data_IF_943547073220
#
_entry.id   IF_943547073220
#
_cell.length_a   1.000
_cell.length_b   1.000
_cell.length_c   1.000
_cell.angle_alpha   90.00
_cell.angle_beta   90.00
_cell.angle_gamma   90.00
#
_symmetry.space_group_name_H-M   'P 1'
#
loop_
_entity.id
_entity.type
_entity.pdbx_description
1 polymer ?
#
# COMPACT_ATOMS: atom_id res chain seq x y z
N UNK A 1 -41.21 2.77 -9.60
CA UNK A 1 -40.66 2.07 -8.00
C UNK A 1 -39.65 0.90 -8.79
N UNK A 2 -39.95 -0.16 -9.93
CA UNK A 2 -38.78 -0.96 -10.21
C UNK A 2 -36.96 -0.70 -10.67
N UNK A 3 -37.47 1.02 -10.76
CA UNK A 3 -36.24 1.71 -11.21
C UNK A 3 -35.51 2.04 -9.93
N UNK A 4 -35.63 2.16 -8.83
CA UNK A 4 -35.34 2.53 -7.82
C UNK A 4 -34.51 1.19 -7.12
N UNK A 5 -35.30 0.18 -7.04
CA UNK A 5 -34.82 -0.76 -6.93
C UNK A 5 -33.49 -1.57 -7.39
N UNK A 6 -33.75 -1.22 -8.80
CA UNK A 6 -32.83 -2.05 -9.53
C UNK A 6 -31.26 -0.49 -9.52
N UNK A 7 -31.29 0.34 -9.16
CA UNK A 7 -30.08 1.53 -9.12
C UNK A 7 -29.65 1.01 -7.45
N UNK A 8 -30.55 0.39 -6.66
CA UNK A 8 -29.70 -0.15 -5.50
C UNK A 8 -29.06 -1.19 -5.70
N UNK A 9 -29.21 -2.08 -6.43
CA UNK A 9 -28.83 -3.75 -6.74
C UNK A 9 -27.65 -3.19 -7.37
N UNK A 10 -27.41 -2.38 -8.65
CA UNK A 10 -26.35 -1.77 -9.06
C UNK A 10 -25.07 -1.15 -8.19
N UNK A 11 -25.74 -0.41 -7.30
CA UNK A 11 -24.60 0.51 -6.00
C UNK A 11 -24.54 -0.73 -5.46
N UNK A 12 -24.98 -2.03 -4.81
CA UNK A 12 -24.59 -3.01 -3.89
C UNK A 12 -23.31 -3.64 -4.80
N UNK A 13 -23.57 -3.85 -6.40
CA UNK A 13 -22.62 -4.95 -6.67
C UNK A 13 -21.22 -4.18 -6.62
N UNK A 14 -21.70 -2.43 -7.00
CA UNK A 14 -20.30 -1.93 -7.12
C UNK A 14 -19.48 -2.22 -5.49
N UNK A 15 -20.20 -2.11 -4.68
CA UNK A 15 -19.35 -2.27 -3.45
C UNK A 15 -19.03 -3.43 -3.16
N UNK A 16 -19.34 -4.21 -3.57
CA UNK A 16 -18.88 -5.63 -3.80
C UNK A 16 -17.70 -5.82 -4.21
N UNK A 17 -17.61 -5.41 -4.97
CA UNK A 17 -16.34 -5.13 -5.96
C UNK A 17 -14.89 -4.53 -5.10
N UNK A 18 -15.30 -3.57 -4.40
CA UNK A 18 -14.32 -2.75 -3.54
C UNK A 18 -14.57 -3.68 -2.31
N UNK A 19 -12.96 -3.92 -1.68
CA UNK A 19 -12.96 -4.94 -0.45
C UNK A 19 -13.69 -3.53 0.46
N UNK A 20 -14.48 -4.33 1.35
CA UNK A 20 -14.95 -3.19 2.91
C UNK A 20 -14.03 -2.81 3.98
N UNK A 21 -14.33 -1.36 4.40
CA UNK A 21 -13.56 -1.28 5.07
C UNK A 21 -13.30 -2.00 6.61
N UNK A 22 -14.18 -2.96 6.62
CA UNK A 22 -13.95 -3.42 8.12
C UNK A 22 -13.23 -4.74 7.38
N UNK A 23 -13.26 -5.38 6.12
CA UNK A 23 -12.61 -6.02 5.91
C UNK A 23 -10.69 -5.72 6.10
N UNK A 24 -10.75 -4.72 5.58
CA UNK A 24 -9.03 -3.88 5.39
C UNK A 24 -8.93 -3.96 7.44
N UNK A 25 -9.56 -3.66 8.33
CA UNK A 25 -9.35 -3.50 9.64
C UNK A 25 -9.06 -4.93 9.86
N UNK A 26 -9.46 -5.70 9.80
CA UNK A 26 -9.06 -7.42 10.41
C UNK A 26 -8.01 -7.76 10.10
N UNK A 27 -7.42 -7.56 8.69
CA UNK A 27 -6.31 -7.94 7.88
C UNK A 27 -5.35 -7.10 8.98
N UNK A 28 -5.49 -5.63 9.15
CA UNK A 28 -4.20 -4.78 9.82
C UNK A 28 -4.53 -5.12 11.81
N UNK A 29 -6.03 -5.77 11.79
CA UNK A 29 -5.51 -6.24 13.63
C UNK A 29 -5.02 -7.40 12.98
N UNK A 30 -4.73 -8.40 12.13
CA UNK A 30 -4.05 -9.67 12.17
C UNK A 30 -2.59 -9.12 12.22
N UNK A 31 -2.37 -8.04 11.32
CA UNK A 31 -0.73 -8.30 11.19
C UNK A 31 -0.34 -7.43 11.99
N UNK A 32 -0.74 -6.43 13.29
CA UNK A 32 -0.36 -6.01 14.94
C UNK A 32 -0.13 -7.52 15.22
N UNK A 33 0.11 -8.40 15.41
CA UNK A 33 0.66 -9.42 15.89
C UNK A 33 1.78 -10.21 15.55
N UNK A 34 1.99 -9.88 14.09
CA UNK A 34 3.28 -10.05 13.71
C UNK A 34 4.25 -9.28 13.50
N UNK A 35 3.69 -7.74 13.42
CA UNK A 35 4.79 -6.91 13.21
C UNK A 35 4.89 -5.85 15.14
N UNK A 36 3.98 -6.57 16.24
CA UNK A 36 4.50 -5.97 17.40
C UNK A 36 5.53 -6.12 17.83
N UNK A 37 6.29 -7.48 17.11
CA UNK A 37 7.79 -7.96 17.62
C UNK A 37 8.90 -6.85 17.07
N UNK A 38 8.52 -6.13 16.19
CA UNK A 38 9.41 -5.05 15.30
C UNK A 38 9.00 -3.61 15.90
N UNK A 39 8.28 -3.73 17.08
CA UNK A 39 7.94 -2.44 17.76
C UNK A 39 7.30 -1.99 16.62
N UNK A 40 6.11 -2.50 16.24
CA UNK A 40 4.94 -1.63 14.77
C UNK A 40 3.71 -2.32 15.35
N UNK A 41 2.53 -1.10 15.72
CA UNK A 41 1.38 -1.55 15.70
C UNK A 41 0.60 -0.35 15.45
N UNK A 42 -0.76 -0.67 14.93
CA UNK A 42 -1.77 0.50 14.82
C UNK A 42 -2.75 0.38 15.64
N UNK A 43 -3.21 1.73 15.96
CA UNK A 43 -4.43 1.98 16.88
C UNK A 43 -5.78 1.87 15.85
N UNK A 44 -6.84 1.54 16.65
CA UNK A 44 -8.31 1.44 15.74
C UNK A 44 -8.48 2.72 14.69
N UNK A 45 -8.17 3.29 15.72
CA UNK A 45 -8.29 4.94 14.01
C UNK A 45 -7.67 4.59 13.24
N UNK A 46 -6.59 4.55 13.26
CA UNK A 46 -4.89 4.40 12.72
C UNK A 46 -5.57 3.04 11.12
N UNK A 47 -6.11 2.24 11.88
CA UNK A 47 -6.58 0.99 10.79
C UNK A 47 -7.81 1.99 10.10
N UNK A 48 -8.62 2.06 10.34
CA UNK A 48 -9.81 2.66 9.73
C UNK A 48 -9.49 3.62 8.66
N UNK A 49 -8.38 4.65 9.06
CA UNK A 49 -8.03 5.57 8.10
C UNK A 49 -7.21 4.92 7.33
N UNK A 50 -6.64 3.85 7.37
CA UNK A 50 -6.10 3.11 6.16
C UNK A 50 -6.78 2.61 5.30
N UNK A 51 -7.58 1.86 5.81
CA UNK A 51 -9.03 1.14 5.27
C UNK A 51 -9.93 2.70 4.12
N UNK A 52 -10.06 3.63 4.63
CA UNK A 52 -10.34 4.51 4.05
C UNK A 52 -9.31 5.61 3.09
N UNK A 53 -8.25 4.72 3.15
CA UNK A 53 -6.86 5.74 2.18
C UNK A 53 -7.17 4.53 0.67
N UNK A 54 -7.02 3.41 1.44
CA UNK A 54 -6.83 2.03 0.55
C UNK A 54 -8.37 2.21 -0.92
N UNK A 55 -9.29 2.40 -0.37
CA UNK A 55 -10.26 2.78 -0.91
C UNK A 55 -10.48 4.44 -1.66
N UNK A 56 -9.92 5.06 -1.20
CA UNK A 56 -9.74 6.24 -2.22
C UNK A 56 -8.77 6.19 -2.99
N UNK A 57 -7.23 5.34 -2.77
CA UNK A 57 -6.20 5.46 -4.08
C UNK A 57 -6.65 4.31 -4.62
N UNK A 58 -7.53 3.08 -4.71
CA UNK A 58 -7.79 2.54 -6.22
C UNK A 58 -8.55 3.20 -6.09
N UNK A 59 -9.69 4.37 -6.34
CA UNK A 59 -10.58 4.55 -6.92
C UNK A 59 -9.38 6.11 -7.88
N UNK A 60 -8.36 6.47 -7.31
CA UNK A 60 -7.82 7.38 -7.99
C UNK A 60 -7.16 7.20 -8.87
N UNK A 61 -6.13 5.54 -8.35
CA UNK A 61 -5.69 5.12 -10.06
C UNK A 61 -6.34 4.03 -10.66
N UNK A 62 -7.69 3.94 -10.75
CA UNK A 62 -8.42 3.11 -11.39
C UNK A 62 -8.28 1.82 -11.09
N UNK A 63 -7.91 1.23 -10.28
CA UNK A 63 -7.68 0.11 -9.65
C UNK A 63 -8.55 -0.71 -8.32
N UNK A 64 -8.84 -2.45 -9.07
CA UNK A 64 -9.88 -3.17 -7.96
C UNK A 64 -9.03 -4.14 -7.81
N UNK A 65 -9.11 -4.08 -6.11
CA UNK A 65 -8.44 -5.35 -5.34
C UNK A 65 -9.54 -5.89 -4.49
N UNK A 66 -9.52 -7.26 -4.27
CA UNK A 66 -9.91 -8.01 -3.61
C UNK A 66 -9.24 -8.62 -2.18
N UNK A 67 -9.87 -8.73 -1.13
CA UNK A 67 -9.45 -9.57 -0.22
C UNK A 67 -8.20 -8.66 0.72
N UNK A 68 -7.03 -9.36 0.78
CA UNK A 68 -6.23 -8.66 1.70
C UNK A 68 -5.52 -7.26 0.54
N UNK A 69 -5.33 -8.04 -0.70
CA UNK A 69 -4.94 -6.89 -1.59
C UNK A 69 -3.67 -6.66 -1.31
N UNK A 70 -2.74 -5.80 -1.70
CA UNK A 70 -1.20 -5.11 -1.39
C UNK A 70 -1.12 -4.98 -0.09
N UNK A 71 -1.58 -4.20 0.69
CA UNK A 71 -1.54 -3.99 1.98
C UNK A 71 -1.04 -4.79 3.13
N UNK A 72 -1.08 -5.93 3.00
CA UNK A 72 -0.40 -6.50 3.81
C UNK A 72 0.44 -7.26 3.46
N UNK A 73 0.78 -7.53 2.10
CA UNK A 73 2.44 -7.81 1.43
C UNK A 73 3.08 -6.01 1.99
N UNK A 74 2.71 -4.76 1.89
CA UNK A 74 3.50 -3.92 2.22
C UNK A 74 4.00 -4.31 3.83
N UNK A 75 3.10 -4.75 4.59
CA UNK A 75 3.37 -5.08 5.78
C UNK A 75 4.57 -5.76 6.11
N UNK A 76 4.52 -6.94 5.42
CA UNK A 76 5.16 -7.89 5.45
C UNK A 76 6.76 -7.54 4.85
N UNK A 77 6.34 -7.19 4.00
CA UNK A 77 7.70 -6.52 3.09
C UNK A 77 8.59 -5.15 4.03
N UNK A 78 7.94 -4.90 4.40
CA UNK A 78 8.71 -3.68 5.15
C UNK A 78 8.90 -3.55 6.94
N UNK A 79 8.17 -4.53 7.20
CA UNK A 79 8.04 -4.41 8.99
C UNK A 79 9.52 -4.67 9.72
N UNK A 80 10.04 -5.24 8.93
CA UNK A 80 11.89 -5.27 9.22
C UNK A 80 12.49 -4.51 8.78
N UNK A 81 12.41 -3.67 8.23
CA UNK A 81 13.20 -2.11 7.93
C UNK A 81 13.80 -1.32 9.31
N UNK A 82 15.00 -1.19 8.84
CA UNK A 82 15.62 -0.50 10.14
C UNK A 82 15.08 1.16 9.83
N UNK A 83 14.45 1.26 8.97
CA UNK A 83 14.25 3.07 8.51
C UNK A 83 12.61 2.99 8.66
N UNK A 84 11.71 1.74 9.50
CA UNK A 84 10.61 2.24 9.68
C UNK A 84 10.22 2.20 10.99
N UNK A 85 9.27 3.20 11.47
CA UNK A 85 9.62 3.35 12.91
C UNK A 85 8.34 4.08 13.37
N UNK A 86 7.81 3.31 14.83
CA UNK A 86 6.85 3.50 15.30
C UNK A 86 5.52 4.93 15.03
N UNK A 87 6.28 5.77 15.17
CA UNK A 87 5.97 6.99 14.90
C UNK A 87 5.35 7.51 14.07
N UNK A 88 6.00 7.04 12.48
CA UNK A 88 5.72 7.08 11.40
C UNK A 88 5.00 6.15 10.33
N UNK A 89 4.67 5.14 11.33
CA UNK A 89 4.28 3.39 11.01
C UNK A 89 3.00 3.75 9.80
N UNK A 90 1.86 4.42 10.43
CA UNK A 90 0.86 4.82 9.92
C UNK A 90 1.00 5.23 8.61
N UNK A 91 1.45 6.73 8.89
CA UNK A 91 2.15 7.25 7.26
C UNK A 91 2.76 6.79 6.58
N UNK A 92 3.37 6.04 6.73
CA UNK A 92 4.61 5.36 5.61
C UNK A 92 3.89 4.08 4.83
N UNK A 93 2.86 3.39 5.42
CA UNK A 93 2.12 2.48 5.22
C UNK A 93 0.87 3.10 4.12
N UNK A 94 0.58 4.18 4.33
CA UNK A 94 -0.50 5.02 4.04
C UNK A 94 -0.13 5.35 2.48
N UNK A 95 1.56 5.66 2.24
CA UNK A 95 2.09 6.64 1.51
C UNK A 95 2.55 5.73 0.41
N UNK A 96 3.23 4.70 0.84
CA UNK A 96 3.51 3.68 0.33
C UNK A 96 2.66 2.62 -0.51
N UNK A 97 0.99 2.50 -0.06
CA UNK A 97 0.28 1.82 -0.92
C UNK A 97 0.07 2.89 -2.11
N UNK A 98 -0.13 4.13 -1.99
CA UNK A 98 -0.66 4.96 -3.22
C UNK A 98 0.95 5.21 -3.83
N UNK A 99 2.20 5.18 -3.36
CA UNK A 99 2.96 4.85 -4.57
C UNK A 99 2.82 3.70 -4.93
N UNK A 100 2.86 2.81 -4.54
CA UNK A 100 2.78 1.02 -4.62
C UNK A 100 1.38 1.19 -6.68
N UNK A 101 0.14 1.69 -5.66
CA UNK A 101 -0.55 1.70 -7.26
C UNK A 101 -0.39 2.89 -8.29
N UNK A 102 0.64 3.89 -8.11
CA UNK A 102 0.88 4.46 -9.24
C UNK A 102 2.10 3.63 -9.95
N UNK A 103 2.92 3.26 -9.09
CA UNK A 103 4.29 2.45 -9.77
C UNK A 103 3.24 0.91 -10.47
N UNK A 104 2.26 0.51 -10.21
CA UNK A 104 1.66 -0.83 -10.96
C UNK A 104 1.28 0.04 -12.01
N UNK A 105 0.63 1.13 -11.79
CA UNK A 105 0.35 1.35 -13.74
C UNK A 105 0.98 1.98 -14.29
N UNK A 106 2.36 2.50 -13.67
CA UNK A 106 3.38 2.94 -14.84
C UNK A 106 3.87 1.25 -15.36
N UNK A 107 4.14 0.62 -14.41
CA UNK A 107 4.92 -0.41 -14.75
C UNK A 107 4.00 -1.63 -15.98
N UNK A 108 2.62 -1.41 -15.90
CA UNK A 108 1.54 -2.76 -16.53
C UNK A 108 1.44 -3.75 -15.28
N UNK A 109 0.28 -4.28 -15.93
CA UNK A 109 -0.54 -5.68 -14.91
C UNK A 109 0.33 -6.84 -15.13
N UNK A 110 1.66 -7.03 -16.20
CA UNK A 110 2.78 -7.80 -16.64
C UNK A 110 3.61 -7.81 -15.38
N UNK A 111 3.65 -7.01 -14.65
CA UNK A 111 4.84 -6.68 -13.73
C UNK A 111 4.32 -7.46 -12.43
N UNK A 112 5.17 -8.34 -12.11
CA UNK A 112 4.83 -8.92 -10.84
C UNK A 112 4.70 -8.00 -9.40
N UNK A 113 3.50 -8.03 -8.99
CA UNK A 113 3.60 -7.31 -7.32
C UNK A 113 4.79 -6.92 -6.57
N UNK A 114 5.39 -8.23 -6.80
CA UNK A 114 6.70 -8.74 -5.83
C UNK A 114 7.90 -7.73 -5.86
N UNK A 115 7.82 -7.58 -7.48
CA UNK A 115 9.24 -7.16 -8.05
C UNK A 115 8.97 -5.82 -7.53
N UNK A 116 7.82 -4.98 -7.74
CA UNK A 116 7.43 -3.70 -7.71
C UNK A 116 7.73 -3.78 -5.67
N UNK A 117 7.36 -4.21 -4.64
CA UNK A 117 7.75 -4.26 -3.29
C UNK A 117 8.90 -4.08 -3.30
N UNK A 118 9.88 -5.07 -3.92
CA UNK A 118 10.90 -5.44 -3.56
C UNK A 118 12.02 -3.73 -3.73
N UNK A 119 11.63 -3.57 -5.02
CA UNK A 119 12.56 -2.02 -5.66
C UNK A 119 11.91 -0.66 -4.72
N UNK A 120 10.23 -0.93 -4.36
CA UNK A 120 10.50 0.31 -3.05
C UNK A 120 10.98 0.00 -1.76
N UNK A 121 10.80 -1.29 -1.46
CA UNK A 121 11.56 -1.72 -0.15
C UNK A 121 12.84 -1.05 -0.07
N UNK A 122 13.98 -1.41 -1.26
CA UNK A 122 15.15 -1.18 -1.98
C UNK A 122 15.23 0.40 -1.53
N UNK A 123 14.33 1.01 -2.26
CA UNK A 123 14.43 2.83 -2.67
C UNK A 123 14.26 3.38 -1.41
N UNK A 124 13.33 2.66 -0.39
CA UNK A 124 12.70 3.07 1.14
C UNK A 124 14.09 3.01 2.31
N UNK A 125 14.87 2.21 2.04
CA UNK A 125 16.14 2.14 2.98
C UNK A 125 16.84 2.51 2.19
N UNK A 126 17.03 2.92 1.18
CA UNK A 126 17.92 3.71 0.26
C UNK A 126 17.81 5.22 0.86
N UNK A 127 16.41 5.48 0.99
CA UNK A 127 16.21 7.15 1.37
C UNK A 127 16.29 7.40 2.43
N UNK A 128 16.41 6.65 3.38
CA UNK A 128 16.21 6.24 4.89
C UNK A 128 14.97 6.56 5.62
N UNK A 129 13.97 5.95 4.93
CA UNK A 129 12.91 5.45 5.28
C UNK A 129 11.82 7.34 4.73
N UNK A 130 12.33 7.68 3.71
CA UNK A 130 11.83 9.02 3.26
C UNK A 130 10.35 8.83 2.46
N UNK A 131 9.52 8.32 2.56
CA UNK A 131 8.15 8.09 1.69
C UNK A 131 8.18 9.39 0.60
N UNK A 132 8.14 10.52 1.14
CA UNK A 132 8.48 11.83 0.31
C UNK A 132 9.19 11.69 -0.95
N UNK A 133 10.58 11.07 -0.01
CA UNK A 133 11.34 11.00 -1.37
C UNK A 133 11.08 10.09 -3.00
N UNK A 134 10.84 8.70 -2.59
CA UNK A 134 9.89 8.01 -3.41
C UNK A 134 8.40 8.67 -4.06
N UNK A 135 7.43 9.43 -3.13
CA UNK A 135 6.45 9.49 -3.66
C UNK A 135 6.77 10.66 -5.11
N UNK A 136 7.85 11.13 -5.03
CA UNK A 136 8.03 12.52 -5.79
C UNK A 136 9.12 11.45 -6.91
N UNK A 137 9.66 10.48 -6.83
CA UNK A 137 10.15 10.15 -8.38
C UNK A 137 9.29 8.94 -9.28
N UNK A 138 9.05 8.60 -10.57
CA UNK A 138 8.81 8.09 -11.15
C UNK A 138 9.44 6.91 -10.41
N UNK A 139 8.77 5.10 -11.56
CA UNK A 139 9.12 4.31 -11.60
C UNK A 139 10.59 4.18 -12.18
N UNK A 140 10.61 4.83 -13.35
CA UNK A 140 11.92 4.43 -14.28
C UNK A 140 12.76 5.51 -13.29
N UNK A 141 12.73 6.54 -12.65
CA UNK A 141 13.59 7.00 -12.00
C UNK A 141 14.11 6.17 -10.40
N UNK A 142 13.20 5.69 -9.79
CA UNK A 142 13.46 4.75 -8.45
C UNK A 142 14.36 3.46 -8.90
N UNK A 143 13.61 2.92 -10.55
CA UNK A 143 14.53 1.80 -11.08
C UNK A 143 16.03 1.83 -11.36
N UNK A 144 16.01 3.07 -11.44
CA UNK A 144 17.64 4.10 -12.01
C UNK A 144 18.61 4.10 -10.99
N UNK A 145 18.07 4.65 -9.91
CA UNK A 145 18.66 4.95 -8.57
C UNK A 145 18.72 3.96 -8.00
N UNK A 146 18.30 2.68 -7.08
CA UNK A 146 18.31 1.63 -7.05
C UNK A 146 19.13 0.94 -7.55
N UNK A 147 19.33 0.67 -9.04
CA UNK A 147 20.13 0.47 -9.83
C UNK A 147 22.02 0.63 -9.75
N UNK A 148 21.78 2.27 -9.95
CA UNK A 148 22.86 2.78 -9.41
C UNK A 148 23.71 2.94 -8.19
N UNK A 149 22.72 2.45 -6.83
CA UNK A 149 22.89 2.17 -5.76
C UNK A 149 23.80 0.85 -5.04
N UNK A 150 23.51 -0.16 -6.01
CA UNK A 150 24.36 -0.86 -6.32
C UNK A 150 26.03 -1.28 -6.93
N UNK A 151 26.53 -0.49 -7.34
CA UNK A 151 27.49 -0.04 -7.83
C UNK A 151 28.52 0.77 -7.37
N UNK A 152 27.09 1.31 -6.30
CA UNK A 152 27.57 2.83 -5.23
C UNK A 152 28.28 2.53 -3.89
N UNK A 153 28.52 3.68 -3.82
CA UNK A 153 29.62 3.67 -2.49
C UNK A 153 29.08 3.97 -1.31
N UNK A 154 27.50 3.27 -1.35
CA UNK A 154 26.43 3.05 -0.50
C UNK A 154 27.16 2.66 0.88
#
# INVERSE_FOLDING_TARGET
>A
MAAVCWETEVVAMEFQIIPQPRETVQILVEANRRTARYGLTLTPEQMTALAESRARALLDTGRVELGAGILSQIVEMFCDSPNLHQAEYAAALEALQAIFYRCKNEAGDLTPDEDILRLLRRAFDRAGGSTEYLAGCSLAELVRWVREGKHGTD
#
